data_IF_467511047993
#
_entry.id   IF_467511047993
#
_cell.length_a   1.000
_cell.length_b   1.000
_cell.length_c   1.000
_cell.angle_alpha   90.00
_cell.angle_beta   90.00
_cell.angle_gamma   90.00
#
_symmetry.space_group_name_H-M   'P 1'
#
loop_
_entity.id
_entity.type
_entity.pdbx_description
1 polymer ?
#
# COMPACT_ATOMS: atom_id res chain seq x y z
N UNK A 1 0.48 13.89 9.39
CA UNK A 1 0.43 12.78 9.54
C UNK A 1 -0.37 11.69 9.70
N UNK A 2 -1.38 12.17 10.21
CA UNK A 2 -2.62 11.14 10.91
C UNK A 2 -3.32 10.33 9.37
N UNK A 3 -3.83 10.81 8.54
CA UNK A 3 -4.19 10.09 7.95
C UNK A 3 -3.34 8.69 7.23
N UNK A 4 -2.09 9.09 6.79
CA UNK A 4 -0.97 7.95 6.56
C UNK A 4 -1.20 6.94 7.54
N UNK A 5 -0.78 7.52 8.95
CA UNK A 5 -0.88 6.42 10.05
C UNK A 5 -1.72 5.55 10.14
N UNK A 6 -2.94 6.49 10.29
CA UNK A 6 -4.69 5.69 9.96
C UNK A 6 -4.36 4.60 9.24
N UNK A 7 -4.02 4.80 7.84
CA UNK A 7 -3.69 3.82 6.94
C UNK A 7 -2.88 2.47 6.78
N UNK A 8 -1.93 2.95 7.56
CA UNK A 8 -0.59 1.81 7.83
C UNK A 8 -1.25 1.12 9.10
N UNK A 9 -2.11 1.45 9.82
CA UNK A 9 -2.55 0.90 11.32
C UNK A 9 -3.71 -0.43 10.55
N UNK A 10 -4.58 0.29 9.64
CA UNK A 10 -5.53 -0.57 8.89
C UNK A 10 -4.88 -2.19 8.63
N UNK A 11 -3.34 -1.17 7.99
CA UNK A 11 -2.08 -2.80 7.37
C UNK A 11 -1.86 -3.69 7.85
N UNK A 12 -1.54 -3.46 9.25
CA UNK A 12 -0.75 -4.05 10.28
C UNK A 12 -1.75 -4.51 10.99
N UNK A 13 -3.08 -4.35 10.99
CA UNK A 13 -4.26 -5.32 11.58
C UNK A 13 -4.69 -6.32 10.51
N UNK A 14 -4.50 -6.22 9.23
CA UNK A 14 -5.51 -6.98 8.70
C UNK A 14 -3.95 -8.18 8.43
N UNK A 15 -2.43 -7.86 8.49
CA UNK A 15 -1.56 -8.88 8.35
C UNK A 15 -1.48 -9.19 9.45
N UNK A 16 -2.06 -8.92 10.41
CA UNK A 16 -2.16 -9.82 11.97
C UNK A 16 -3.33 -10.52 12.13
N UNK A 17 -4.55 -10.31 11.48
CA UNK A 17 -6.00 -10.79 11.60
C UNK A 17 -6.66 -10.42 12.86
N UNK A 18 -5.84 -9.71 13.29
CA UNK A 18 -6.16 -8.98 14.89
C UNK A 18 -7.88 -8.04 14.71
N UNK A 19 -8.41 -8.64 15.61
CA UNK A 19 -9.78 -8.16 15.84
C UNK A 19 -9.58 -6.78 16.14
N UNK A 20 -10.56 -5.65 15.26
CA UNK A 20 -10.54 -4.43 15.36
C UNK A 20 -11.92 -3.66 16.68
N UNK A 21 -11.36 -3.18 17.70
CA UNK A 21 -12.37 -2.76 18.59
C UNK A 21 -13.41 -1.86 17.80
N UNK A 22 -14.61 -2.03 17.81
CA UNK A 22 -15.41 -1.25 17.47
C UNK A 22 -15.36 0.37 17.33
N UNK A 23 -15.15 0.93 18.49
CA UNK A 23 -14.34 2.18 18.75
C UNK A 23 -13.68 2.94 17.52
N UNK A 24 -12.24 2.42 17.35
CA UNK A 24 -11.42 2.42 16.53
C UNK A 24 -11.95 2.11 15.39
N UNK A 25 -12.63 1.29 14.75
CA UNK A 25 -13.06 1.18 12.93
C UNK A 25 -14.24 2.57 13.03
N UNK A 26 -15.09 2.70 13.97
CA UNK A 26 -15.80 3.82 13.69
C UNK A 26 -15.41 5.26 13.45
N UNK A 27 -13.92 5.32 14.50
CA UNK A 27 -13.80 6.44 14.73
C UNK A 27 -12.60 6.92 13.56
N UNK A 28 -12.15 5.99 12.87
CA UNK A 28 -11.14 5.64 11.70
C UNK A 28 -11.66 5.97 10.72
N UNK A 29 -12.73 5.69 10.27
CA UNK A 29 -13.79 5.53 8.69
C UNK A 29 -14.78 7.04 9.32
N UNK A 30 -15.20 7.22 10.41
CA UNK A 30 -15.28 8.69 10.14
C UNK A 30 -14.23 9.86 9.71
N UNK A 31 -12.94 9.56 10.54
CA UNK A 31 -11.82 10.55 9.82
C UNK A 31 -11.80 10.18 8.35
N UNK A 32 -11.95 9.11 8.13
CA UNK A 32 -11.91 8.91 6.59
C UNK A 32 -12.15 9.63 5.94
N UNK A 33 -13.84 9.42 5.91
CA UNK A 33 -15.23 10.26 5.62
C UNK A 33 -14.79 11.96 5.28
N UNK A 34 -14.36 12.34 6.80
CA UNK A 34 -14.02 13.60 7.42
C UNK A 34 -12.87 14.40 6.13
N UNK A 35 -12.19 13.37 6.19
CA UNK A 35 -10.64 13.96 5.61
C UNK A 35 -10.69 13.72 3.65
N UNK A 36 -11.65 13.47 3.30
CA UNK A 36 -11.67 12.92 2.09
C UNK A 36 -12.33 14.17 0.97
N UNK A 37 -11.23 14.54 -0.25
CA UNK A 37 -12.05 15.53 -1.09
C UNK A 37 -13.37 15.21 -1.88
N UNK A 38 -14.64 15.54 -1.44
CA UNK A 38 -15.74 14.88 -1.74
C UNK A 38 -15.94 14.99 -3.09
N UNK A 39 -15.88 16.12 -3.44
CA UNK A 39 -15.76 17.32 -4.77
C UNK A 39 -15.02 16.05 -5.75
N UNK A 40 -13.63 15.58 -5.51
CA UNK A 40 -13.08 14.97 -6.46
C UNK A 40 -12.96 13.85 -6.02
N UNK A 41 -13.35 12.87 -4.97
CA UNK A 41 -13.42 11.68 -4.53
C UNK A 41 -12.22 11.12 -4.16
N UNK A 42 -11.18 11.42 -4.03
CA UNK A 42 -9.89 10.80 -3.02
C UNK A 42 -9.25 11.41 -2.26
N UNK A 43 -7.95 10.85 -1.56
CA UNK A 43 -7.69 11.38 -0.64
C UNK A 43 -6.41 11.88 -0.29
N UNK A 44 -5.65 12.65 -0.59
CA UNK A 44 -3.93 13.31 -0.57
C UNK A 44 -3.55 12.57 0.46
N UNK A 45 -2.22 11.59 -0.09
CA UNK A 45 -1.56 10.93 0.32
C UNK A 45 -0.94 11.14 1.61
N UNK A 46 -0.51 12.58 1.46
CA UNK A 46 -0.13 13.74 3.10
C UNK A 46 -1.10 14.30 3.03
N UNK A 47 -1.83 14.70 4.03
CA UNK A 47 -2.51 16.06 4.33
C UNK A 47 -1.69 17.05 4.47
N UNK A 48 -2.49 18.24 3.97
CA UNK A 48 -1.83 19.21 3.72
C UNK A 48 -1.38 20.12 5.31
N UNK A 49 -2.03 19.49 6.68
CA UNK A 49 -1.66 19.96 7.83
C UNK A 49 -0.20 19.20 7.99
N UNK A 50 0.17 18.16 7.62
CA UNK A 50 1.26 16.99 7.74
C UNK A 50 2.49 17.78 6.84
N UNK A 51 2.60 19.46 6.66
CA UNK A 51 3.87 19.39 5.46
C UNK A 51 4.37 20.23 6.48
N UNK A 52 4.45 20.61 7.63
CA UNK A 52 4.88 21.36 8.28
C UNK A 52 5.55 20.13 9.42
N UNK A 53 5.53 19.16 9.51
CA UNK A 53 6.24 18.11 10.28
C UNK A 53 7.36 17.96 9.79
N UNK A 54 8.35 17.20 10.49
CA UNK A 54 9.51 16.46 9.94
C UNK A 54 8.94 15.43 9.10
N UNK A 55 9.18 15.35 8.10
CA UNK A 55 8.93 14.39 6.50
C UNK A 55 9.87 13.76 5.51
N UNK A 56 10.11 12.84 4.99
CA UNK A 56 10.62 12.77 3.79
C UNK A 56 10.61 13.86 2.53
N UNK A 57 11.61 14.07 1.66
CA UNK A 57 11.90 15.07 0.72
C UNK A 57 10.37 14.88 -0.13
N UNK A 58 10.01 13.47 -0.43
CA UNK A 58 9.41 12.86 -1.69
C UNK A 58 8.24 12.85 -1.23
N UNK A 59 7.70 13.24 0.08
CA UNK A 59 6.43 13.94 0.62
C UNK A 59 5.81 14.92 0.41
N UNK A 60 6.53 15.85 0.10
CA UNK A 60 6.24 17.21 -0.43
C UNK A 60 5.12 17.34 -1.84
N UNK A 61 3.94 16.99 -1.73
CA UNK A 61 2.91 17.38 -2.94
C UNK A 61 2.59 18.81 -3.30
N UNK A 62 3.24 20.02 -2.95
CA UNK A 62 2.50 21.18 -2.91
C UNK A 62 2.19 21.18 -4.34
N UNK A 63 1.48 21.94 -5.29
CA UNK A 63 1.47 22.07 -6.63
C UNK A 63 1.39 20.84 -7.66
N UNK A 64 1.45 20.12 -6.95
CA UNK A 64 2.01 18.42 -7.66
C UNK A 64 0.78 17.15 -8.03
N UNK A 65 0.16 17.74 -7.78
CA UNK A 65 -1.46 16.94 -7.63
C UNK A 65 -1.59 15.99 -9.08
N UNK A 66 -0.93 16.89 -10.19
CA UNK A 66 -1.16 16.37 -11.57
C UNK A 66 0.23 14.95 -11.40
N UNK A 67 1.10 15.24 -10.84
CA UNK A 67 2.07 14.55 -10.78
C UNK A 67 2.21 13.36 -9.83
N UNK A 68 0.86 12.82 -8.87
CA UNK A 68 0.44 11.82 -8.37
C UNK A 68 -1.05 11.27 -9.06
N UNK A 69 -0.69 11.68 -10.00
CA UNK A 69 -2.29 11.32 -11.12
C UNK A 69 -3.62 11.57 -9.89
N UNK A 70 -3.90 13.29 -9.75
CA UNK A 70 -4.69 13.13 -8.93
C UNK A 70 -5.25 12.46 -7.76
N UNK A 71 -4.07 11.47 -7.07
CA UNK A 71 -4.08 10.85 -6.23
C UNK A 71 -5.60 9.92 -6.43
N UNK A 72 -5.48 9.32 -7.99
CA UNK A 72 -6.78 8.29 -8.19
C UNK A 72 -6.81 7.06 -8.08
N UNK A 73 -5.47 6.34 -7.71
CA UNK A 73 -5.33 4.94 -7.03
C UNK A 73 -4.82 5.05 -5.45
N UNK A 74 -3.54 5.94 -5.52
CA UNK A 74 -2.81 5.78 -4.59
C UNK A 74 -3.17 7.87 -3.61
N UNK A 75 -3.61 7.12 -2.41
CA UNK A 75 -3.80 5.91 -1.45
C UNK A 75 -5.50 5.46 -1.92
N UNK A 76 -6.41 5.96 -2.25
CA UNK A 76 -7.89 6.03 -2.96
C UNK A 76 -8.05 4.62 -2.73
N UNK A 77 -7.39 3.39 -3.61
CA UNK A 77 -7.59 1.87 -3.92
C UNK A 77 -7.83 1.67 -2.59
N UNK A 78 -6.61 1.59 -1.66
CA UNK A 78 -6.98 0.91 -0.55
C UNK A 78 -7.96 1.56 0.65
N UNK A 79 -7.79 2.63 0.54
CA UNK A 79 -9.17 3.29 1.52
C UNK A 79 -10.30 2.65 1.04
N UNK A 80 -10.75 2.31 -0.20
CA UNK A 80 -12.46 1.74 -1.01
C UNK A 80 -12.12 0.69 -0.20
N UNK A 81 -10.89 -0.16 -0.28
CA UNK A 81 -11.59 -1.49 0.51
C UNK A 81 -11.60 -1.76 2.26
N UNK A 82 -11.04 -0.18 2.56
CA UNK A 82 -11.41 -0.44 4.15
C UNK A 82 -12.66 -0.18 4.55
N UNK A 83 -13.17 0.66 3.27
CA UNK A 83 -14.88 1.52 3.41
C UNK A 83 -15.62 0.12 3.07
N UNK A 84 -15.01 -0.65 2.35
CA UNK A 84 -16.10 -1.94 1.94
C UNK A 84 -16.10 -2.69 3.13
N UNK A 85 -15.36 -3.31 3.47
CA UNK A 85 -15.07 -3.95 5.34
C UNK A 85 -15.90 -3.39 6.09
N UNK A 86 -16.04 -1.83 6.28
CA UNK A 86 -16.28 -1.22 7.08
C UNK A 86 -18.19 -0.44 6.60
N UNK A 87 -18.67 -1.07 5.30
CA UNK A 87 -19.85 -0.63 5.03
C UNK A 87 -20.93 0.25 5.52
N UNK A 88 -21.20 -1.11 6.56
CA UNK A 88 -22.08 -0.09 7.82
C UNK A 88 -22.06 1.42 8.72
N UNK A 89 -20.50 1.44 8.47
CA UNK A 89 -20.33 3.04 8.66
C UNK A 89 -19.85 4.26 7.50
N UNK A 90 -20.05 3.23 6.12
CA UNK A 90 -20.95 4.11 5.64
C UNK A 90 -21.55 4.35 4.58
N UNK A 91 -21.82 5.79 4.37
CA UNK A 91 -22.82 5.71 2.99
C UNK A 91 -22.82 5.26 1.97
N UNK A 92 -23.65 4.37 1.62
CA UNK A 92 -23.34 3.90 0.19
C UNK A 92 -23.29 4.42 -1.71
N UNK A 93 -23.70 5.44 -1.36
CA UNK A 93 -23.43 6.68 -2.59
C UNK A 93 -21.82 7.00 -2.35
N UNK A 94 -20.71 6.87 -1.52
CA UNK A 94 -19.81 7.13 -1.55
C UNK A 94 -18.84 5.96 -1.86
N UNK A 95 -18.97 4.71 -1.30
CA UNK A 95 -18.90 3.10 -1.81
C UNK A 95 -18.75 3.58 -3.41
N UNK A 96 -19.95 3.56 -3.98
CA UNK A 96 -20.38 3.51 -5.18
C UNK A 96 -19.33 4.40 -6.14
N UNK A 97 -19.38 6.02 -5.39
CA UNK A 97 -18.58 6.69 -6.15
C UNK A 97 -16.92 6.61 -6.30
N UNK A 98 -16.66 5.93 -5.60
CA UNK A 98 -15.08 5.62 -5.38
C UNK A 98 -14.81 4.66 -6.33
N UNK A 99 -15.86 3.30 -6.14
CA UNK A 99 -16.02 2.09 -6.94
C UNK A 99 -15.84 2.28 -8.11
N UNK A 100 -16.61 3.43 -8.98
CA UNK A 100 -16.94 3.71 -9.75
C UNK A 100 -15.43 4.81 -10.48
N UNK A 101 -14.79 5.92 -9.42
CA UNK A 101 -13.37 6.31 -10.06
C UNK A 101 -12.13 5.23 -10.00
N UNK A 102 -12.39 3.99 -8.99
CA UNK A 102 -10.99 3.46 -8.94
C UNK A 102 -11.10 2.78 -10.21
N UNK A 103 -12.18 1.95 -10.75
CA UNK A 103 -12.37 0.87 -12.06
C UNK A 103 -12.09 1.79 -12.67
N UNK A 104 -12.91 2.92 -13.18
CA UNK A 104 -12.90 3.80 -14.35
C UNK A 104 -10.96 4.01 -14.94
N UNK A 105 -10.26 4.13 -13.60
CA UNK A 105 -9.58 5.05 -14.17
C UNK A 105 -8.40 3.65 -14.18
N UNK A 106 -8.50 2.77 -13.00
CA UNK A 106 -7.70 1.65 -13.31
C UNK A 106 -7.68 0.64 -15.12
N UNK A 107 -9.07 0.53 -15.76
CA UNK A 107 -9.51 0.59 -16.38
C UNK A 107 -8.46 0.86 -17.68
N UNK A 108 -8.66 2.50 -17.97
CA UNK A 108 -8.10 3.00 -18.87
C UNK A 108 -6.48 3.20 -18.68
N UNK A 109 -5.65 2.65 -17.92
CA UNK A 109 -4.12 2.93 -17.65
C UNK A 109 -3.54 1.55 -18.48
N UNK A 110 -2.55 2.07 -19.19
CA UNK A 110 -1.42 0.98 -20.04
C UNK A 110 -0.55 1.26 -19.00
N UNK A 111 -0.05 1.96 -18.11
CA UNK A 111 0.76 1.91 -17.42
C UNK A 111 0.51 1.95 -16.08
N UNK A 112 1.32 1.40 -15.13
CA UNK A 112 0.89 1.75 -13.43
C UNK A 112 2.13 2.07 -12.60
N UNK A 113 1.94 2.86 -11.87
CA UNK A 113 2.93 3.25 -10.81
C UNK A 113 3.16 2.24 -9.83
N UNK A 114 4.38 2.27 -8.94
CA UNK A 114 4.21 0.86 -7.87
C UNK A 114 3.42 0.94 -7.15
N UNK A 115 3.23 2.03 -6.29
CA UNK A 115 2.46 2.29 -4.78
C UNK A 115 0.75 2.74 -5.27
N UNK A 116 0.43 3.10 -6.61
CA UNK A 116 -0.89 2.75 -6.86
C UNK A 116 -1.04 1.20 -7.12
N UNK A 117 0.00 0.50 -7.57
CA UNK A 117 -0.14 -1.42 -7.83
C UNK A 117 -0.75 -1.60 -6.11
N UNK A 118 0.62 -1.36 -5.52
CA UNK A 118 0.10 -1.67 -4.04
C UNK A 118 -1.17 -1.38 -3.53
N UNK A 119 -1.57 -0.02 -3.82
CA UNK A 119 -2.74 0.17 -3.27
C UNK A 119 -3.80 -0.66 -3.84
N UNK A 120 -3.62 -1.17 -5.39
CA UNK A 120 -4.73 -2.00 -6.17
C UNK A 120 -4.76 -3.36 -5.54
N UNK A 121 -3.31 -3.91 -4.86
CA UNK A 121 -3.31 -5.07 -4.06
C UNK A 121 -3.92 -5.40 -3.02
N UNK A 122 -3.73 -4.38 -1.98
CA UNK A 122 -4.64 -4.17 -0.85
C UNK A 122 -6.03 -4.25 -1.41
N UNK A 123 -6.52 -3.52 -2.01
CA UNK A 123 -8.14 -3.47 -2.51
C UNK A 123 -8.72 -4.92 -2.95
N UNK A 124 -7.89 -5.71 -3.50
CA UNK A 124 -8.36 -7.25 -3.91
C UNK A 124 -7.76 -8.19 -2.55
N UNK A 125 -7.40 -7.50 -1.89
CA UNK A 125 -7.36 -8.65 -0.62
C UNK A 125 -8.78 -8.16 0.55
N UNK A 126 -9.60 -7.04 0.17
CA UNK A 126 -11.04 -7.28 0.77
C UNK A 126 -12.07 -8.13 0.86
N UNK A 127 -12.94 -8.79 1.37
CA UNK A 127 -13.28 -9.66 1.74
C UNK A 127 -14.50 -9.19 0.95
N UNK A 128 -14.74 -8.36 1.62
CA UNK A 128 -16.43 -7.27 1.01
C UNK A 128 -16.76 -7.23 -0.12
N UNK A 129 -15.51 -7.33 -1.27
CA UNK A 129 -15.51 -6.75 -2.40
C UNK A 129 -16.40 -7.23 -2.86
N UNK A 130 -17.27 -7.14 -4.14
CA UNK A 130 -18.00 -7.85 -4.91
C UNK A 130 -16.78 -8.13 -6.25
N UNK A 131 -17.52 -9.42 -6.21
CA UNK A 131 -16.50 -10.67 -6.79
C UNK A 131 -16.32 -9.79 -8.72
N UNK A 132 -17.46 -9.65 -9.19
CA UNK A 132 -17.46 -8.96 -10.58
C UNK A 132 -16.12 -7.99 -10.15
N UNK A 133 -16.65 -7.29 -9.58
CA UNK A 133 -15.15 -5.85 -9.09
C UNK A 133 -13.80 -6.19 -8.82
N UNK A 134 -13.80 -7.56 -8.09
CA UNK A 134 -12.44 -8.15 -7.58
C UNK A 134 -11.70 -8.79 -9.25
N UNK A 135 -12.77 -9.57 -10.06
CA UNK A 135 -12.08 -10.00 -11.01
C UNK A 135 -11.79 -8.78 -12.09
N UNK A 136 -12.65 -7.80 -12.47
CA UNK A 136 -12.78 -6.71 -13.57
C UNK A 136 -10.76 -6.11 -13.00
N UNK A 137 -10.66 -5.87 -11.70
CA UNK A 137 -8.99 -5.87 -10.76
C UNK A 137 -8.36 -6.18 -11.11
N UNK A 138 -8.83 -7.70 -10.89
CA UNK A 138 -7.48 -8.65 -10.84
C UNK A 138 -7.21 -8.67 -12.31
N UNK A 139 -8.02 -9.15 -13.01
CA UNK A 139 -7.90 -9.25 -15.01
C UNK A 139 -6.93 -7.72 -15.55
N UNK A 140 -7.08 -6.50 -14.79
CA UNK A 140 -6.70 -5.79 -15.52
C UNK A 140 -5.20 -5.73 -14.41
N UNK A 141 -4.77 -5.88 -13.32
CA UNK A 141 -3.41 -5.70 -12.79
C UNK A 141 -2.52 -6.71 -13.26
N UNK A 142 -3.08 -8.42 -13.71
CA UNK A 142 -2.45 -9.41 -14.28
C UNK A 142 -1.26 -8.82 -15.91
N UNK A 143 -2.25 -7.66 -16.49
CA UNK A 143 -1.88 -7.23 -17.38
C UNK A 143 -0.54 -5.97 -17.09
N UNK A 144 -0.85 -5.62 -15.83
CA UNK A 144 0.05 -4.22 -15.70
C UNK A 144 1.38 -4.51 -15.00
N UNK A 145 1.38 -6.31 -14.47
CA UNK A 145 2.52 -6.06 -13.33
C UNK A 145 4.21 -7.00 -13.95
N UNK A 146 3.77 -7.12 -15.33
CA UNK A 146 4.72 -7.60 -15.99
C UNK A 146 5.61 -6.47 -16.32
N UNK A 147 5.02 -5.01 -16.51
CA UNK A 147 5.70 -3.64 -17.07
C UNK A 147 6.61 -3.28 -15.79
N UNK A 148 6.37 -3.73 -14.64
CA UNK A 148 6.88 -2.72 -13.37
C UNK A 148 7.57 -3.97 -12.31
N UNK A 149 7.57 -5.17 -12.00
CA UNK A 149 8.19 -5.56 -11.22
C UNK A 149 9.72 -6.39 -11.61
N UNK A 150 10.42 -5.89 -10.98
CA UNK A 150 11.64 -6.06 -11.18
C UNK A 150 12.23 -7.65 -10.37
N UNK A 151 12.15 -8.10 -11.54
CA UNK A 151 12.83 -9.40 -11.41
C UNK A 151 14.22 -9.65 -11.35
N UNK A 152 15.17 -8.85 -11.58
CA UNK A 152 16.22 -8.74 -11.61
C UNK A 152 17.08 -8.50 -10.18
N UNK A 153 17.61 -9.12 -9.55
CA UNK A 153 18.35 -9.26 -8.37
C UNK A 153 19.01 -7.88 -7.89
N UNK A 154 19.88 -7.66 -8.96
CA UNK A 154 21.05 -6.52 -9.06
C UNK A 154 19.85 -5.11 -8.91
N UNK A 155 18.57 -5.62 -8.98
CA UNK A 155 17.68 -4.13 -9.03
C UNK A 155 16.91 -3.98 -7.56
N UNK A 156 17.29 -5.05 -6.92
CA UNK A 156 16.44 -5.04 -5.44
C UNK A 156 17.08 -4.02 -4.81
N UNK A 157 18.48 -3.61 -4.68
CA UNK A 157 19.16 -2.98 -3.31
C UNK A 157 18.53 -1.04 -3.35
N UNK A 158 17.72 -0.58 -4.46
CA UNK A 158 17.22 0.20 -4.73
C UNK A 158 15.46 0.30 -4.48
N UNK A 159 15.31 1.58 -4.86
CA UNK A 159 14.18 1.74 -5.30
C UNK A 159 13.31 1.22 -6.30
N UNK A 160 12.77 0.07 -5.59
CA UNK A 160 12.39 -0.85 -6.92
C UNK A 160 11.17 -1.72 -6.94
N UNK A 161 10.03 -2.38 -7.20
CA UNK A 161 8.81 -3.03 -7.20
C UNK A 161 9.33 -4.20 -7.04
N UNK A 162 9.74 -5.27 -6.27
CA UNK A 162 10.10 -6.53 -5.85
C UNK A 162 9.04 -7.96 -6.14
N UNK A 163 9.55 -9.10 -6.28
CA UNK A 163 8.38 -10.02 -6.66
C UNK A 163 7.38 -10.53 -5.76
N UNK A 164 8.15 -10.50 -4.38
CA UNK A 164 7.71 -10.98 -2.67
C UNK A 164 6.60 -9.56 -2.44
N UNK A 165 7.02 -7.85 -3.07
CA UNK A 165 5.55 -7.25 -3.00
C UNK A 165 4.27 -7.32 -3.87
N UNK A 166 4.27 -7.89 -5.04
CA UNK A 166 3.17 -8.45 -5.67
C UNK A 166 2.75 -9.75 -5.46
N UNK A 167 3.62 -10.91 -5.29
CA UNK A 167 2.94 -12.08 -4.78
C UNK A 167 3.78 -12.54 -3.44
N UNK A 168 2.65 -12.53 -2.43
CA UNK A 168 3.20 -12.17 -1.12
C UNK A 168 2.38 -13.43 -0.23
N UNK A 169 2.19 -14.42 -1.59
CA UNK A 169 1.77 -15.98 -0.80
C UNK A 169 1.67 -16.55 -1.64
N UNK A 170 1.57 -18.17 -1.64
CA UNK A 170 2.14 -19.35 -2.66
C UNK A 170 0.83 -19.30 -3.24
N UNK A 171 0.24 -19.40 -2.68
CA UNK A 171 -1.46 -18.96 -3.67
C UNK A 171 -1.83 -17.65 -4.62
N UNK A 172 -1.43 -17.13 -4.31
CA UNK A 172 -1.43 -15.71 -5.17
C UNK A 172 -1.65 -15.56 -6.66
N UNK A 173 -2.54 -15.41 -6.73
CA UNK A 173 -3.38 -15.09 -8.52
C UNK A 173 -2.60 -14.16 -9.43
N UNK A 174 -1.56 -14.03 -8.90
CA UNK A 174 -0.49 -13.20 -9.70
C UNK A 174 1.29 -14.04 -9.55
N UNK A 175 1.57 -15.36 -9.32
CA UNK A 175 2.29 -16.15 -9.38
C UNK A 175 2.96 -16.45 -10.84
N UNK A 176 1.92 -16.43 -12.19
CA UNK A 176 2.12 -16.97 -13.23
C UNK A 176 3.25 -16.38 -13.91
N UNK A 177 4.16 -16.83 -13.83
CA UNK A 177 5.18 -16.02 -15.16
C UNK A 177 6.09 -15.18 -14.09
N UNK A 178 6.08 -15.63 -12.80
CA UNK A 178 6.87 -14.50 -12.06
C UNK A 178 7.61 -16.03 -10.94
N UNK A 179 7.35 -17.43 -11.01
CA UNK A 179 7.53 -18.41 -10.28
C UNK A 179 9.14 -18.44 -9.90
N UNK A 180 10.63 -18.16 -11.01
CA UNK A 180 11.85 -17.89 -10.62
C UNK A 180 11.70 -16.69 -10.08
N UNK A 181 11.30 -15.48 -10.45
CA UNK A 181 11.74 -14.22 -9.73
C UNK A 181 11.48 -14.27 -8.33
N UNK A 182 10.57 -15.05 -7.85
CA UNK A 182 9.42 -15.32 -6.40
C UNK A 182 10.34 -15.73 -5.77
N UNK A 183 11.43 -17.00 -6.10
CA UNK A 183 12.26 -18.07 -5.48
C UNK A 183 13.38 -16.96 -5.45
N UNK A 184 14.13 -16.54 -6.14
CA UNK A 184 15.09 -15.34 -6.30
C UNK A 184 14.89 -14.52 -4.97
N UNK A 185 13.73 -13.90 -4.96
CA UNK A 185 13.28 -13.32 -4.02
C UNK A 185 13.43 -13.57 -2.77
N UNK A 186 12.97 -14.64 -2.70
CA UNK A 186 13.18 -15.28 -1.27
C UNK A 186 14.39 -15.50 -0.72
N UNK A 187 15.59 -15.95 -1.46
CA UNK A 187 16.56 -16.18 -1.31
C UNK A 187 17.27 -14.85 -0.81
N UNK A 188 17.07 -13.55 -1.73
CA UNK A 188 17.37 -12.18 -1.49
C UNK A 188 16.98 -11.86 -0.21
N UNK A 189 15.68 -12.29 0.52
CA UNK A 189 15.05 -11.02 1.61
C UNK A 189 16.23 -12.17 2.87
N UNK A 190 16.02 -13.81 2.44
CA UNK A 190 16.69 -14.42 3.67
C UNK A 190 18.30 -14.07 3.70
N UNK A 191 18.99 -13.81 2.98
CA UNK A 191 20.15 -13.53 2.18
C UNK A 191 20.83 -12.21 3.26
N UNK A 192 19.35 -10.96 3.02
CA UNK A 192 19.35 -9.75 3.40
C UNK A 192 19.29 -9.09 4.77
N UNK A 193 18.81 -10.32 5.40
CA UNK A 193 18.52 -10.76 7.39
C UNK A 193 20.03 -9.87 7.68
N UNK A 194 19.92 -8.90 8.91
CA UNK A 194 20.76 -8.24 9.42
C UNK A 194 21.09 -9.56 10.70
N UNK A 195 22.52 -9.55 10.97
CA UNK A 195 22.72 -10.72 12.38
C UNK A 195 21.78 -10.18 13.34
N UNK A 196 21.63 -9.08 13.91
CA UNK A 196 20.16 -8.77 14.76
C UNK A 196 19.16 -9.47 14.62
N UNK A 197 18.85 -9.89 13.41
CA UNK A 197 17.56 -10.73 12.77
C UNK A 197 16.69 -9.48 12.15
N UNK A 198 17.13 -8.09 12.00
CA UNK A 198 16.36 -7.20 11.43
C UNK A 198 16.43 -7.05 9.82
N UNK A 199 15.92 -5.88 9.41
CA UNK A 199 15.94 -5.74 7.80
C UNK A 199 16.24 -4.88 7.24
N UNK A 200 16.91 -3.74 7.15
CA UNK A 200 17.69 -2.42 6.50
C UNK A 200 16.68 -1.72 5.79
N UNK A 201 16.73 -0.37 6.39
CA UNK A 201 15.67 0.17 5.69
C UNK A 201 16.56 0.50 3.92
N UNK A 202 15.68 0.89 3.01
CA UNK A 202 16.55 1.19 1.71
C UNK A 202 16.02 2.35 1.36
N UNK A 203 16.20 3.80 1.86
CA UNK A 203 15.31 4.78 1.82
C UNK A 203 15.96 5.42 3.57
N UNK A 204 15.96 7.28 2.92
CA UNK A 204 16.65 7.42 4.25
C UNK A 204 16.45 9.37 4.09
N UNK A 205 15.51 9.65 4.93
CA UNK A 205 15.62 11.37 5.26
C UNK A 205 16.34 12.08 6.16
N UNK A 206 17.12 11.50 7.13
CA UNK A 206 17.99 12.06 8.24
C UNK A 206 19.02 13.22 7.64
N UNK A 207 18.99 13.26 6.67
CA UNK A 207 19.44 14.15 6.11
C UNK A 207 18.70 15.87 5.89
N UNK A 208 18.04 15.31 6.38
CA UNK A 208 16.87 17.16 5.95
C UNK A 208 16.14 16.92 7.58
N UNK A 209 15.71 15.93 8.52
CA UNK A 209 16.05 15.92 10.03
C UNK A 209 16.14 14.96 10.47
N UNK A 210 17.66 14.94 11.10
CA UNK A 210 18.57 14.10 11.56
C UNK A 210 17.84 13.34 12.59
N UNK A 211 17.14 14.54 14.12
CA UNK A 211 16.68 13.90 15.29
C UNK A 211 15.39 13.00 15.54
N UNK A 212 14.56 13.78 14.35
CA UNK A 212 13.09 12.77 13.96
C UNK A 212 12.80 11.65 13.16
N UNK A 213 14.27 11.83 12.54
CA UNK A 213 15.16 10.20 11.22
C UNK A 213 15.47 9.41 12.42
N UNK A 214 16.03 9.86 13.81
CA UNK A 214 16.94 8.16 13.94
C UNK A 214 15.58 7.60 14.94
N UNK A 215 14.28 8.34 15.02
CA UNK A 215 13.21 7.73 16.10
C UNK A 215 12.71 6.96 15.05
N UNK A 216 12.34 7.49 13.78
CA UNK A 216 11.47 7.22 13.06
C UNK A 216 12.36 5.79 12.08
N UNK A 217 13.23 5.73 11.77
CA UNK A 217 14.35 4.80 11.21
C UNK A 217 14.15 3.42 12.25
N UNK A 218 13.95 3.62 13.74
CA UNK A 218 13.79 2.38 14.69
C UNK A 218 12.51 1.96 14.14
N UNK A 219 11.20 2.76 14.61
CA UNK A 219 9.91 2.28 14.54
C UNK A 219 10.08 1.54 13.15
N UNK A 220 10.25 2.02 11.94
CA UNK A 220 10.09 1.88 10.59
C UNK A 220 10.96 0.42 10.44
N UNK A 221 12.01 0.21 10.98
CA UNK A 221 13.01 -1.24 11.25
C UNK A 221 12.22 -2.42 11.86
N UNK A 222 11.19 -1.90 12.60
CA UNK A 222 10.81 -2.55 13.60
C UNK A 222 9.61 -3.50 12.51
N UNK A 223 8.56 -2.63 11.83
CA UNK A 223 7.38 -2.71 11.07
C UNK A 223 7.94 -3.29 10.21
N UNK A 224 9.33 -3.00 9.11
CA UNK A 224 9.85 -3.96 7.79
C UNK A 224 10.28 -5.80 8.11
N UNK A 225 10.66 -5.72 9.66
CA UNK A 225 11.13 -6.91 10.39
C UNK A 225 10.11 -7.84 10.49
N UNK A 226 8.95 -7.21 10.84
CA UNK A 226 7.70 -8.03 11.26
C UNK A 226 6.73 -7.80 10.05
N UNK A 227 6.85 -7.20 9.05
CA UNK A 227 6.27 -7.44 7.69
C UNK A 227 7.13 -8.86 6.48
N UNK A 228 8.76 -8.90 6.88
CA UNK A 228 9.48 -9.84 6.29
C UNK A 228 9.19 -11.08 7.19
N UNK A 229 9.15 -11.35 8.15
CA UNK A 229 8.68 -12.44 8.82
C UNK A 229 7.50 -13.24 8.44
N UNK A 230 6.79 -12.51 8.23
CA UNK A 230 5.22 -12.25 8.15
C UNK A 230 5.46 -13.05 6.79
N UNK A 231 5.29 -12.46 5.80
CA UNK A 231 5.99 -12.85 4.56
C UNK A 231 5.96 -14.12 4.55
N UNK A 232 7.90 -13.92 4.52
CA UNK A 232 8.51 -15.69 4.90
C UNK A 232 7.34 -17.14 5.50
N UNK A 233 6.95 -16.33 6.77
CA UNK A 233 5.81 -17.59 6.96
C UNK A 233 4.65 -17.50 6.10
N UNK A 234 4.39 -17.33 5.60
CA UNK A 234 3.41 -17.76 4.55
C UNK A 234 4.07 -18.44 3.18
N UNK A 235 5.30 -18.22 2.86
CA UNK A 235 5.75 -19.41 1.98
C UNK A 235 6.42 -20.62 2.64
N UNK A 236 6.30 -20.79 3.99
CA UNK A 236 7.28 -21.96 4.72
C UNK A 236 5.92 -22.52 5.17
#
# INVERSE_FOLDING_TARGET
>A
AEFALTSIAFQILRSTQARLGEAFVSTSIAYFLETMDREKGHWRIIPRSAGQSPHAPWWNQTDRDDVFDCFSLNPTAEMLGYLYDCQQYVPSDIISLLSDRVISHLSGLEKIEMHELLCCLRLLRTETLPEDTRDQIRRKLTHLIDGIVACDPTQWEGYSLRPLQVVDDPGSPFMAGLEEAVAANLEYEISSQNEDGSWPLTWSWGNTFPDAWEKARREWSGIITMEKLLLLKRFS
#
